data_IF_479297587376
#
_entry.id   IF_479297587376
#
_cell.length_a   1.000
_cell.length_b   1.000
_cell.length_c   1.000
_cell.angle_alpha   90.00
_cell.angle_beta   90.00
_cell.angle_gamma   90.00
#
_symmetry.space_group_name_H-M   'P 1'
#
loop_
_entity.id
_entity.type
_entity.pdbx_description
1 polymer ?
#
# COMPACT_ATOMS: atom_id res chain seq x y z
N UNK A 1 9.05 5.16 2.38
CA UNK A 1 9.39 4.50 3.21
C UNK A 1 10.36 5.11 4.60
N UNK A 2 10.37 5.28 5.54
CA UNK A 2 10.72 6.18 6.48
C UNK A 2 12.07 5.81 6.84
N UNK A 3 12.66 4.55 6.97
CA UNK A 3 13.78 3.77 6.77
C UNK A 3 14.50 3.91 8.30
N UNK A 4 13.72 3.68 8.91
CA UNK A 4 14.16 3.52 10.84
C UNK A 4 14.44 2.26 11.14
N UNK A 5 14.20 0.97 10.25
CA UNK A 5 13.98 -0.20 10.79
C UNK A 5 15.09 -1.30 10.63
N UNK A 6 15.61 -0.92 9.35
CA UNK A 6 16.83 -1.70 9.13
C UNK A 6 17.61 -1.68 9.82
N UNK A 7 18.19 -0.47 10.54
CA UNK A 7 19.32 -0.02 11.38
C UNK A 7 18.74 0.21 12.59
N UNK A 8 17.70 0.40 13.07
CA UNK A 8 17.36 0.08 14.44
C UNK A 8 17.64 -0.32 15.71
N UNK A 9 18.25 0.37 16.95
CA UNK A 9 18.83 -0.66 18.16
C UNK A 9 17.97 -1.66 18.26
N UNK A 10 16.91 -1.82 18.19
CA UNK A 10 15.71 -2.73 18.48
C UNK A 10 15.93 -4.25 17.52
N UNK A 11 16.76 -3.94 16.41
CA UNK A 11 16.59 -4.94 15.13
C UNK A 11 17.77 -5.91 15.54
N UNK A 12 17.02 -7.14 15.54
CA UNK A 12 18.24 -8.12 16.48
C UNK A 12 19.42 -8.40 15.24
N UNK A 13 18.77 -7.73 13.92
CA UNK A 13 19.77 -8.55 12.43
C UNK A 13 19.57 -7.28 11.61
N UNK A 14 21.01 -6.34 12.02
CA UNK A 14 21.24 -5.08 11.45
C UNK A 14 21.25 -5.28 9.95
N UNK A 15 20.81 -4.38 9.04
CA UNK A 15 20.90 -4.34 7.49
C UNK A 15 19.79 -5.49 7.02
N UNK A 16 18.77 -6.10 7.76
CA UNK A 16 17.60 -6.96 7.51
C UNK A 16 16.32 -6.71 8.19
N UNK A 17 15.22 -6.84 6.98
CA UNK A 17 14.06 -6.49 7.46
C UNK A 17 13.56 -8.30 6.74
N UNK A 18 11.95 -8.52 7.17
CA UNK A 18 11.59 -9.90 6.94
C UNK A 18 10.28 -9.85 7.07
N UNK A 19 9.82 -10.36 6.03
CA UNK A 19 7.93 -10.12 6.47
C UNK A 19 7.55 -11.48 6.85
N UNK A 20 8.07 -12.76 7.20
CA UNK A 20 7.66 -13.50 7.85
C UNK A 20 8.71 -14.56 8.77
N UNK A 21 8.69 -15.13 9.33
CA UNK A 21 9.16 -15.83 10.13
C UNK A 21 10.30 -17.10 9.29
N UNK A 22 11.65 -16.84 9.52
CA UNK A 22 12.79 -17.34 8.61
C UNK A 22 12.49 -17.04 7.11
N UNK A 23 11.64 -15.96 6.49
CA UNK A 23 11.82 -15.33 5.50
C UNK A 23 13.42 -14.94 5.22
N UNK A 24 13.70 -14.47 3.79
CA UNK A 24 14.49 -13.85 2.92
C UNK A 24 14.17 -12.23 3.55
N UNK A 25 15.96 -11.77 3.55
CA UNK A 25 16.04 -9.99 3.24
C UNK A 25 14.99 -9.38 2.68
N UNK A 26 14.20 -8.97 2.68
CA UNK A 26 13.05 -8.02 2.26
C UNK A 26 13.88 -6.04 1.68
N UNK A 27 14.92 -5.75 2.38
CA UNK A 27 15.19 -4.78 2.16
C UNK A 27 16.74 -4.20 1.41
N UNK A 28 17.08 -5.94 1.12
CA UNK A 28 18.09 -5.89 0.22
C UNK A 28 18.07 -5.51 -1.18
N UNK A 29 18.54 -4.56 -2.58
CA UNK A 29 18.14 -3.93 -3.44
C UNK A 29 16.96 -3.38 -3.63
N UNK A 30 16.61 -2.76 -2.65
CA UNK A 30 15.39 -1.85 -2.70
C UNK A 30 15.82 -0.31 -3.06
N UNK A 31 15.34 0.11 -4.29
CA UNK A 31 15.03 1.60 -4.53
C UNK A 31 14.24 2.38 -3.43
N UNK A 32 14.88 3.19 -2.61
CA UNK A 32 14.66 4.32 -1.71
C UNK A 32 14.55 5.64 -2.55
N UNK A 33 12.94 5.74 -2.92
CA UNK A 33 12.90 6.72 -3.78
C UNK A 33 13.17 8.32 -2.45
N UNK A 34 12.20 7.90 -1.50
CA UNK A 34 11.91 8.82 -0.54
C UNK A 34 12.19 8.62 0.94
N UNK A 35 13.16 8.95 1.94
CA UNK A 35 13.32 8.55 3.07
C UNK A 35 13.19 9.18 4.27
N UNK A 36 12.75 8.84 5.56
CA UNK A 36 12.65 9.78 6.75
C UNK A 36 11.58 11.18 6.25
N UNK A 37 11.57 12.15 6.77
CA UNK A 37 10.69 13.19 6.36
C UNK A 37 10.34 13.26 5.33
N UNK A 38 11.08 12.92 4.38
CA UNK A 38 10.36 13.20 3.11
C UNK A 38 9.47 12.56 2.94
N UNK A 39 9.10 11.00 3.41
CA UNK A 39 7.39 10.36 3.04
C UNK A 39 6.50 11.27 4.00
N UNK A 40 5.61 12.07 3.34
CA UNK A 40 5.27 13.04 3.82
C UNK A 40 3.78 13.32 2.69
N UNK A 41 2.74 13.59 2.91
CA UNK A 41 1.57 14.04 2.58
C UNK A 41 1.93 14.69 1.34
N UNK A 42 2.75 16.23 1.48
CA UNK A 42 2.80 17.14 -0.26
C UNK A 42 3.79 16.19 -0.74
N UNK A 43 5.11 15.27 -0.21
CA UNK A 43 5.60 14.31 -1.37
C UNK A 43 4.66 13.56 -2.44
N UNK A 44 3.56 12.70 -1.43
CA UNK A 44 2.77 11.88 -1.57
C UNK A 44 1.80 12.61 -2.95
N UNK A 45 1.30 13.92 -2.87
CA UNK A 45 0.33 14.04 -3.55
C UNK A 45 1.29 14.75 -5.27
N UNK A 46 2.51 15.22 -5.07
CA UNK A 46 3.28 15.65 -5.83
C UNK A 46 3.19 14.06 -6.52
N UNK A 47 3.85 13.32 -5.99
CA UNK A 47 4.45 11.76 -6.70
C UNK A 47 2.97 11.43 -7.65
N UNK A 48 1.92 11.66 -7.00
CA UNK A 48 0.49 10.71 -7.66
C UNK A 48 0.09 12.43 -8.67
N UNK A 49 0.69 13.44 -9.01
CA UNK A 49 0.28 14.50 -9.95
C UNK A 49 1.07 14.34 -10.77
N UNK A 50 2.64 13.98 -10.96
CA UNK A 50 3.56 13.98 -11.55
C UNK A 50 5.17 14.85 -11.33
N UNK A 51 4.62 15.76 -10.00
CA UNK A 51 5.48 17.07 -10.16
C UNK A 51 6.60 16.51 -9.32
N UNK A 52 7.73 16.76 -10.62
CA UNK A 52 9.11 16.32 -10.77
C UNK A 52 9.74 17.79 -9.61
N UNK A 53 9.30 18.76 -9.13
CA UNK A 53 9.88 19.80 -8.06
C UNK A 53 10.06 18.83 -6.88
N UNK A 54 9.79 17.69 -6.54
CA UNK A 54 10.27 16.52 -5.33
C UNK A 54 11.49 16.52 -5.40
N UNK A 55 12.25 16.49 -6.54
CA UNK A 55 13.66 16.04 -6.77
C UNK A 55 14.11 15.26 -6.78
N UNK A 56 12.78 14.24 -6.37
CA UNK A 56 13.23 12.36 -6.67
C UNK A 56 12.22 11.55 -7.84
N UNK A 57 12.10 10.61 -7.90
CA UNK A 57 10.67 9.70 -8.64
C UNK A 57 9.44 9.69 -8.66
N UNK A 58 8.65 10.20 -9.60
CA UNK A 58 7.41 10.87 -9.64
C UNK A 58 6.50 9.65 -10.67
N UNK A 59 5.33 9.70 -10.68
CA UNK A 59 4.63 8.88 -11.77
C UNK A 59 4.65 9.87 -12.72
N UNK A 60 5.22 9.24 -13.67
CA UNK A 60 5.04 10.14 -14.80
C UNK A 60 3.80 10.10 -16.18
N UNK A 61 2.50 9.39 -15.61
CA UNK A 61 1.28 8.69 -16.31
C UNK A 61 1.55 8.60 -17.41
N UNK A 62 0.26 9.30 -18.66
CA UNK A 62 0.26 8.82 -19.54
C UNK A 62 -1.23 7.85 -20.24
N UNK A 63 -1.61 8.09 -20.87
CA UNK A 63 -3.30 7.47 -21.43
C UNK A 63 -2.84 6.32 -21.65
N UNK A 64 -1.83 5.26 -21.66
CA UNK A 64 -1.35 4.00 -21.92
C UNK A 64 -1.08 3.35 -20.68
N UNK A 65 -0.24 3.97 -19.67
CA UNK A 65 0.08 3.56 -18.58
C UNK A 65 -0.71 3.52 -17.47
N UNK A 66 -0.37 1.88 -16.79
CA UNK A 66 -1.03 1.66 -15.44
C UNK A 66 -0.40 2.17 -14.54
N UNK A 67 -1.15 1.88 -13.72
CA UNK A 67 -0.82 2.64 -12.05
C UNK A 67 -0.80 2.00 -11.08
N UNK A 68 -0.19 1.54 -10.13
CA UNK A 68 -0.14 0.59 -8.60
C UNK A 68 -0.02 1.02 -7.64
N UNK A 69 -0.51 1.41 -7.00
CA UNK A 69 -0.63 2.42 -5.80
C UNK A 69 -0.88 1.07 -4.57
N UNK A 70 0.11 1.19 -3.38
CA UNK A 70 0.11 0.26 -2.18
C UNK A 70 0.46 1.24 -1.38
N UNK A 71 -0.41 0.97 0.00
CA UNK A 71 -0.64 1.98 0.87
C UNK A 71 -0.43 0.86 2.13
N UNK A 72 0.37 0.68 3.26
CA UNK A 72 0.47 0.14 4.49
C UNK A 72 0.27 0.97 5.52
N UNK A 73 -0.04 1.40 6.26
CA UNK A 73 0.23 2.69 7.95
C UNK A 73 -0.63 2.40 8.61
N UNK A 74 -0.59 3.58 9.25
CA UNK A 74 -1.96 3.53 9.99
C UNK A 74 -3.13 4.64 9.35
N UNK A 75 -4.24 4.29 10.22
CA UNK A 75 -5.61 5.29 9.86
C UNK A 75 -5.95 5.80 11.49
N UNK A 76 -6.74 6.91 11.54
CA UNK A 76 -7.47 6.72 12.59
C UNK A 76 -9.04 6.27 12.33
N UNK A 77 -10.07 6.13 13.05
CA UNK A 77 -11.49 5.78 13.77
C UNK A 77 -12.07 6.28 12.11
N UNK A 78 -11.73 7.55 11.46
CA UNK A 78 -12.28 8.19 10.66
C UNK A 78 -11.90 7.34 9.13
N UNK A 79 -10.83 6.72 9.51
CA UNK A 79 -10.06 5.95 8.32
C UNK A 79 -8.81 6.90 7.59
N UNK A 80 -8.99 8.21 7.86
CA UNK A 80 -7.88 9.26 7.38
C UNK A 80 -6.72 8.12 7.71
N UNK A 81 -5.74 8.46 6.38
CA UNK A 81 -4.37 7.49 6.38
C UNK A 81 -3.84 8.92 7.02
N UNK A 82 -2.21 8.13 7.71
CA UNK A 82 -1.05 9.10 8.09
C UNK A 82 0.25 8.84 6.79
N UNK A 83 0.83 9.60 7.11
CA UNK A 83 2.34 9.55 6.68
C UNK A 83 3.25 9.76 7.71
N UNK A 84 4.57 8.78 7.50
CA UNK A 84 5.47 8.58 8.60
C UNK A 84 5.66 9.55 9.15
N UNK A 85 5.38 11.06 8.29
CA UNK A 85 6.00 11.97 9.17
C UNK A 85 5.06 12.73 10.42
N UNK A 86 5.49 12.86 11.80
CA UNK A 86 4.99 13.14 13.01
C UNK A 86 3.73 13.94 12.95
N UNK A 87 4.31 15.29 12.28
CA UNK A 87 3.71 16.58 12.08
C UNK A 87 2.46 16.58 11.35
N UNK A 88 2.50 15.90 10.21
CA UNK A 88 1.90 16.36 8.71
C UNK A 88 0.19 16.25 8.78
N UNK A 89 -0.32 15.97 10.02
CA UNK A 89 -1.65 14.97 10.04
C UNK A 89 -1.88 13.99 9.62
N UNK A 90 -3.61 13.51 9.16
CA UNK A 90 -3.64 12.95 8.68
C UNK A 90 -4.22 13.39 7.13
N UNK A 91 -4.72 12.32 6.51
CA UNK A 91 -4.96 12.12 4.67
C UNK A 91 -6.42 12.05 5.00
N UNK A 92 -7.17 12.85 4.89
CA UNK A 92 -8.42 12.68 4.67
C UNK A 92 -9.08 11.87 3.10
N UNK A 93 -10.30 11.74 2.65
CA UNK A 93 -10.76 11.22 1.88
C UNK A 93 -11.15 11.80 0.80
N UNK A 94 -11.00 12.82 1.26
CA UNK A 94 -12.14 14.22 0.22
C UNK A 94 -10.33 14.61 -0.38
N UNK A 95 -9.71 14.78 0.44
CA UNK A 95 -8.05 15.56 -0.40
C UNK A 95 -7.85 13.97 -1.24
N UNK A 96 -7.63 12.76 -0.42
CA UNK A 96 -6.86 12.16 -1.27
C UNK A 96 -8.24 11.98 -2.97
N UNK A 97 -8.94 11.47 -2.72
CA UNK A 97 -9.73 11.34 -3.92
C UNK A 97 -9.96 12.75 -4.43
N UNK A 98 -9.37 13.93 -4.42
CA UNK A 98 -9.86 15.61 -5.07
C UNK A 98 -7.78 15.17 -5.94
N UNK A 99 -6.94 14.62 -5.29
CA UNK A 99 -5.77 14.15 -5.92
C UNK A 99 -5.93 13.10 -6.74
N UNK A 100 -6.97 12.26 -7.05
CA UNK A 100 -6.77 11.08 -7.69
C UNK A 100 -7.92 11.81 -9.25
N UNK A 101 -9.03 12.14 -8.71
CA UNK A 101 -9.54 13.38 -9.77
C UNK A 101 -8.87 14.04 -10.40
N UNK A 102 -7.85 15.51 -9.89
CA UNK A 102 -6.42 15.99 -10.64
C UNK A 102 -5.77 14.65 -11.40
N UNK A 103 -5.26 13.67 -11.01
CA UNK A 103 -4.63 13.42 -11.71
C UNK A 103 -5.24 12.11 -12.87
N UNK A 104 -6.24 12.17 -12.97
CA UNK A 104 -7.03 11.73 -13.85
C UNK A 104 -7.27 12.91 -15.18
N UNK A 105 -7.21 14.14 -14.65
CA UNK A 105 -6.92 15.36 -15.77
C UNK A 105 -5.77 15.93 -16.41
N UNK A 106 -4.86 15.63 -15.07
CA UNK A 106 -3.72 16.80 -15.42
C UNK A 106 -2.73 15.11 -15.73
N UNK A 107 -2.19 14.22 -14.90
CA UNK A 107 -1.37 13.03 -15.50
C UNK A 107 -2.21 11.85 -15.62
N UNK A 108 -2.89 11.91 -16.36
CA UNK A 108 -4.16 10.43 -17.24
C UNK A 108 -3.27 9.44 -17.27
N UNK A 109 -3.85 8.54 -16.32
CA UNK A 109 -3.44 7.14 -16.43
C UNK A 109 -5.01 6.25 -17.12
N UNK A 110 -4.41 4.88 -17.88
CA UNK A 110 -4.75 3.76 -18.40
C UNK A 110 -6.26 3.42 -17.48
N UNK A 111 -5.13 2.60 -16.24
CA UNK A 111 -5.93 1.77 -15.23
C UNK A 111 -5.13 2.19 -13.91
N UNK A 112 -5.72 2.59 -12.76
CA UNK A 112 -4.75 2.36 -11.35
C UNK A 112 -5.54 1.40 -10.38
N UNK A 113 -4.86 0.76 -9.87
CA UNK A 113 -5.04 -0.14 -8.85
C UNK A 113 -4.30 0.30 -7.68
N UNK A 114 -5.25 0.35 -6.70
CA UNK A 114 -5.18 0.98 -5.69
C UNK A 114 -4.90 -0.61 -4.09
N UNK A 115 -4.19 -0.75 -3.32
CA UNK A 115 -4.40 -1.70 -2.34
C UNK A 115 -3.95 -1.12 -1.04
N UNK A 116 -4.85 -1.02 -0.64
CA UNK A 116 -4.61 -0.38 1.47
C UNK A 116 -4.53 -1.45 2.63
N UNK A 117 -3.52 -0.85 3.17
CA UNK A 117 -3.76 -1.99 4.49
C UNK A 117 -3.23 -1.18 5.50
N UNK A 118 -4.68 -0.65 6.63
CA UNK A 118 -4.89 -0.15 7.53
C UNK A 118 -6.25 -0.04 7.77
N UNK A 119 -6.47 -0.17 9.60
CA UNK A 119 -8.03 -0.07 9.69
C UNK A 119 -8.84 0.78 9.21
N UNK A 120 -10.37 1.05 9.19
CA UNK A 120 -10.96 1.65 8.53
C UNK A 120 -11.23 2.02 7.11
N UNK A 121 -9.77 1.49 6.04
CA UNK A 121 -9.33 1.65 5.14
C UNK A 121 -10.34 1.67 4.33
N UNK A 122 -11.70 0.61 4.55
CA UNK A 122 -13.31 1.39 3.54
C UNK A 122 -13.19 2.91 3.80
N UNK A 123 -13.20 3.58 4.46
CA UNK A 123 -13.66 4.52 4.50
C UNK A 123 -12.88 5.78 3.34
N UNK A 124 -11.61 5.64 3.47
CA UNK A 124 -11.49 6.37 2.43
C UNK A 124 -11.64 6.34 0.73
N UNK A 125 -12.39 5.20 0.25
CA UNK A 125 -13.46 4.89 -0.81
C UNK A 125 -14.75 4.78 -0.84
N UNK A 126 -15.44 4.61 0.14
CA UNK A 126 -16.96 4.06 0.23
C UNK A 126 -17.42 5.58 0.28
N UNK A 127 -18.42 5.96 -0.71
CA UNK A 127 -19.73 7.03 -1.48
C UNK A 127 -18.01 7.76 -2.15
N UNK A 128 -17.39 8.04 -1.69
CA UNK A 128 -15.91 8.89 -2.06
C UNK A 128 -15.56 8.74 -3.23
N UNK A 129 -15.43 7.14 -3.89
CA UNK A 129 -14.52 6.86 -5.07
C UNK A 129 -15.40 6.57 -6.51
N UNK A 130 -15.46 7.49 -7.43
CA UNK A 130 -16.45 7.05 -8.27
C UNK A 130 -16.30 6.20 -9.47
N UNK A 131 -17.13 5.62 -9.88
CA UNK A 131 -16.62 4.14 -10.55
C UNK A 131 -15.91 4.53 -12.19
N UNK A 132 -16.85 6.03 -12.42
CA UNK A 132 -16.01 6.77 -13.67
C UNK A 132 -14.90 6.64 -13.69
N UNK A 133 -13.87 6.55 -12.70
CA UNK A 133 -12.47 7.22 -12.43
C UNK A 133 -11.28 6.31 -13.27
N UNK A 134 -11.47 4.95 -13.73
CA UNK A 134 -10.29 3.96 -14.00
C UNK A 134 -9.83 3.54 -12.95
N UNK A 135 -10.12 4.10 -11.59
CA UNK A 135 -9.51 3.38 -10.76
C UNK A 135 -10.74 1.96 -9.65
N UNK A 136 -9.81 0.61 -9.72
CA UNK A 136 -9.76 0.01 -8.67
C UNK A 136 -9.09 -0.07 -7.42
N UNK A 137 -10.47 0.50 -6.13
CA UNK A 137 -9.14 -0.20 -4.97
C UNK A 137 -9.76 -1.69 -3.90
N UNK A 138 -8.87 -1.94 -3.06
CA UNK A 138 -8.70 -2.94 -2.74
C UNK A 138 -8.42 -2.55 -0.93
N UNK A 139 -9.02 -2.82 -0.34
CA UNK A 139 -8.87 -2.12 1.28
C UNK A 139 -8.92 -3.63 1.99
N UNK A 140 -7.63 -3.59 2.87
CA UNK A 140 -8.04 -4.59 4.22
C UNK A 140 -9.10 -4.55 4.93
N UNK A 141 -9.55 -3.21 5.58
CA UNK A 141 -10.68 -3.23 6.44
C UNK A 141 -12.23 -3.00 6.01
N UNK A 142 -13.22 -3.28 6.53
CA UNK A 142 -14.53 -2.31 5.85
C UNK A 142 -14.06 -1.11 6.63
N UNK A 143 -15.38 -0.43 6.04
CA UNK A 143 -15.85 1.02 6.85
C UNK A 143 -15.45 1.12 8.55
N UNK A 144 -15.94 -0.04 9.13
CA UNK A 144 -16.10 -0.62 10.41
C UNK A 144 -15.18 -1.25 11.29
N UNK A 145 -13.74 -1.67 10.99
CA UNK A 145 -13.05 -2.95 11.12
C UNK A 145 -11.55 -2.37 10.82
N UNK A 146 -11.02 -3.16 12.39
CA UNK A 146 -9.57 -2.85 12.29
C UNK A 146 -8.66 -4.14 11.46
N UNK A 147 -7.52 -3.80 11.30
CA UNK A 147 -7.12 -4.92 10.67
C UNK A 147 -5.62 -5.10 11.20
N UNK A 148 -5.48 -6.59 11.48
CA UNK A 148 -4.58 -7.62 12.02
C UNK A 148 -2.77 -7.48 11.81
N UNK A 149 -2.37 -7.43 12.73
CA UNK A 149 -0.35 -7.91 12.51
C UNK A 149 -0.46 -9.44 12.19
N UNK A 150 0.10 -10.37 11.68
CA UNK A 150 0.77 -11.37 11.72
C UNK A 150 2.04 -11.64 12.56
N UNK A 151 2.34 -12.94 12.72
CA UNK A 151 3.74 -13.33 13.46
C UNK A 151 4.25 -12.16 14.09
N UNK A 152 3.16 -12.19 15.16
CA UNK A 152 3.85 -11.30 16.15
C UNK A 152 4.39 -11.96 17.62
N UNK A 153 4.59 -13.13 17.78
CA UNK A 153 5.08 -14.15 18.66
C UNK A 153 6.75 -14.37 18.44
N UNK A 154 7.07 -13.90 17.32
CA UNK A 154 8.69 -14.21 17.29
C UNK A 154 9.26 -14.23 18.59
N UNK A 155 10.09 -14.84 19.61
CA UNK A 155 10.81 -14.50 20.23
C UNK A 155 12.22 -13.03 20.46
N UNK A 156 12.31 -13.40 18.95
CA UNK A 156 13.71 -12.38 18.55
C UNK A 156 13.02 -11.24 18.21
N UNK A 157 11.51 -10.81 17.63
CA UNK A 157 11.24 -9.36 17.44
C UNK A 157 10.19 -9.40 18.44
N UNK A 158 10.37 -8.25 19.07
CA UNK A 158 9.22 -7.13 20.09
C UNK A 158 7.83 -6.95 18.85
N UNK A 159 8.21 -7.38 17.93
CA UNK A 159 7.57 -6.56 17.35
C UNK A 159 6.79 -7.48 16.06
N UNK A 160 4.86 -6.95 15.16
CA UNK A 160 4.74 -8.10 14.11
C UNK A 160 5.88 -7.85 12.87
N UNK A 161 5.63 -9.23 11.98
CA UNK A 161 6.51 -9.03 10.92
C UNK A 161 5.83 -8.21 10.00
N UNK A 162 4.33 -8.54 9.36
CA UNK A 162 3.71 -7.76 8.48
C UNK A 162 2.31 -7.53 9.17
N UNK A 163 1.66 -7.05 8.77
CA UNK A 163 0.01 -7.27 8.26
C UNK A 163 -0.83 -8.07 7.63
N UNK A 164 -1.50 -8.92 8.10
CA UNK A 164 -2.51 -9.97 7.92
C UNK A 164 -2.93 -9.75 6.28
N UNK A 165 -3.63 -8.72 6.02
CA UNK A 165 -4.07 -8.53 4.77
C UNK A 165 -2.39 -8.10 3.66
N UNK A 166 -1.46 -7.29 4.22
CA UNK A 166 -0.38 -7.46 3.18
C UNK A 166 0.35 -8.93 3.08
N UNK A 167 0.26 -9.84 4.20
CA UNK A 167 1.14 -10.96 3.52
C UNK A 167 0.35 -11.93 3.11
N UNK A 168 -0.82 -11.89 2.85
CA UNK A 168 -1.77 -12.96 2.19
C UNK A 168 -1.77 -11.88 0.46
N UNK A 169 -1.88 -10.88 0.42
CA UNK A 169 -1.54 -10.36 -0.36
C UNK A 169 -0.58 -10.62 -1.53
N UNK A 170 1.19 -10.58 -0.67
CA UNK A 170 1.87 -10.98 -1.02
C UNK A 170 2.62 -12.37 -1.58
N UNK A 171 1.91 -12.88 -0.35
CA UNK A 171 2.11 -14.94 -0.77
C UNK A 171 1.09 -15.20 -2.19
N UNK A 172 0.04 -14.36 -2.31
CA UNK A 172 -0.44 -14.77 -3.70
C UNK A 172 0.30 -14.27 -4.62
N UNK A 173 0.65 -13.28 -4.70
CA UNK A 173 1.70 -12.73 -5.69
C UNK A 173 3.32 -13.88 -5.96
N UNK A 174 3.65 -14.07 -4.93
CA UNK A 174 4.64 -15.20 -5.17
C UNK A 174 4.40 -16.10 -5.66
N UNK A 175 2.80 -16.96 -4.96
CA UNK A 175 2.43 -18.77 -5.59
C UNK A 175 1.68 -18.76 -6.77
N UNK A 176 1.83 -17.49 -7.62
CA UNK A 176 0.34 -16.94 -8.90
C UNK A 176 0.98 -16.65 -9.98
N UNK A 177 1.14 -16.89 -11.21
CA UNK A 177 1.20 -16.72 -12.38
C UNK A 177 0.56 -15.32 -12.49
N UNK A 178 0.70 -14.40 -12.33
CA UNK A 178 0.26 -12.72 -12.92
C UNK A 178 -0.18 -12.45 -14.03
N UNK A 179 0.56 -13.00 -15.20
CA UNK A 179 -0.16 -13.31 -16.67
C UNK A 179 -1.94 -14.13 -17.00
N UNK A 180 -1.61 -14.89 -15.48
CA UNK A 180 -3.51 -15.52 -15.80
C UNK A 180 -4.09 -15.05 -14.44
N UNK A 181 -3.51 -15.04 -13.19
CA UNK A 181 -4.22 -14.19 -12.40
C UNK A 181 -4.86 -12.62 -12.22
N UNK A 182 -5.89 -12.41 -12.22
CA UNK A 182 -6.78 -11.11 -11.74
C UNK A 182 -6.50 -10.75 -10.61
N UNK A 183 -7.18 -8.93 -10.75
CA UNK A 183 -7.25 -8.93 -9.47
C UNK A 183 -8.33 -9.34 -8.69
N UNK A 184 -9.75 -9.67 -9.73
CA UNK A 184 -10.78 -10.24 -8.54
C UNK A 184 -10.00 -11.75 -7.97
N UNK A 185 -8.98 -12.27 -8.27
CA UNK A 185 -8.28 -13.96 -8.26
C UNK A 185 -7.27 -13.12 -6.58
N UNK A 186 -6.88 -12.37 -6.98
CA UNK A 186 -6.50 -11.99 -5.29
C UNK A 186 -7.37 -11.64 -4.37
N UNK A 187 -7.93 -10.60 -4.50
CA UNK A 187 -9.19 -10.14 -3.89
C UNK A 187 -9.90 -11.49 -3.26
N UNK A 188 -10.24 -12.18 -3.95
CA UNK A 188 -10.62 -13.76 -3.66
C UNK A 188 -10.06 -14.46 -2.71
N UNK A 189 -8.54 -14.84 -2.67
CA UNK A 189 -7.78 -14.89 -2.14
C UNK A 189 -7.49 -14.62 -0.87
N UNK A 190 -7.37 -13.25 -0.61
CA UNK A 190 -6.81 -12.75 0.48
C UNK A 190 -8.02 -12.40 0.65
N UNK A 191 -9.02 -12.34 0.82
CA UNK A 191 -10.64 -12.40 1.55
C UNK A 191 -10.69 -13.64 2.44
N UNK A 192 -10.53 -14.61 1.19
CA UNK A 192 -10.78 -16.00 2.11
C UNK A 192 -9.78 -16.23 3.16
N UNK A 193 -8.59 -15.64 3.12
CA UNK A 193 -7.08 -16.41 3.79
C UNK A 193 -7.18 -15.37 5.00
N UNK A 194 -7.67 -13.76 4.93
CA UNK A 194 -7.58 -13.11 6.33
C UNK A 194 -8.43 -13.80 7.43
N UNK A 195 -9.73 -13.76 7.06
CA UNK A 195 -10.67 -14.47 7.91
C UNK A 195 -11.01 -13.34 9.66
N UNK A 196 -10.31 -12.74 9.75
CA UNK A 196 -10.32 -11.72 10.74
C UNK A 196 -11.14 -10.19 10.53
N UNK A 197 -11.14 -9.92 9.07
CA UNK A 197 -11.64 -8.54 8.73
C UNK A 197 -11.73 -9.01 6.92
N UNK A 198 -12.65 -7.82 6.91
CA UNK A 198 -13.20 -8.01 5.56
C UNK A 198 -12.85 -7.38 4.42
N UNK A 199 -11.64 -7.36 3.79
CA UNK A 199 -11.57 -6.26 2.50
C UNK A 199 -12.61 -6.45 1.22
N UNK A 200 -12.37 -5.11 0.90
CA UNK A 200 -13.44 -5.12 -0.03
C UNK A 200 -12.59 -4.54 -1.52
N UNK A 201 -13.39 -3.84 -2.28
CA UNK A 201 -13.29 -3.38 -3.39
C UNK A 201 -14.43 -2.10 -3.71
N UNK A 202 -13.73 -1.05 -4.32
CA UNK A 202 -14.25 -0.12 -4.46
C UNK A 202 -13.97 0.71 -6.04
N UNK A 203 -14.64 1.49 -6.51
CA UNK A 203 -14.70 2.19 -7.46
C UNK A 203 -15.10 1.71 -9.11
N UNK A 204 -14.36 1.52 -9.86
CA UNK A 204 -14.68 0.91 -11.26
C UNK A 204 -14.38 -1.10 -10.84
N UNK A 205 -15.36 -1.35 -10.39
CA UNK A 205 -15.50 -3.23 -9.98
C UNK A 205 -15.21 -4.08 -11.02
N UNK A 206 -15.41 -3.31 -12.29
CA UNK A 206 -15.26 -4.36 -13.48
C UNK A 206 -13.54 -4.28 -13.96
N UNK A 207 -13.26 -3.54 -13.36
CA UNK A 207 -11.53 -3.89 -13.59
C UNK A 207 -10.58 -4.56 -12.84
N UNK A 208 -11.69 -5.55 -12.00
CA UNK A 208 -11.38 -6.50 -11.42
C UNK A 208 -10.55 -7.86 -12.45
N UNK A 209 -11.52 -8.27 -13.30
CA UNK A 209 -11.09 -8.97 -14.69
C UNK A 209 -9.32 -9.18 -15.05
N UNK A 210 -9.01 -7.87 -14.66
CA UNK A 210 -7.75 -7.45 -15.40
C UNK A 210 -6.77 -8.22 -14.67
N UNK A 211 -5.37 -8.64 -15.93
CA UNK A 211 -4.26 -9.36 -15.47
C UNK A 211 -3.40 -8.61 -14.19
N UNK A 212 -3.04 -9.07 -13.36
CA UNK A 212 -2.17 -8.40 -12.43
C UNK A 212 -0.67 -8.22 -12.93
N UNK A 213 -0.20 -8.76 -14.04
CA UNK A 213 0.62 -8.36 -15.16
C UNK A 213 0.55 -7.02 -15.62
N UNK A 214 -0.71 -6.90 -16.09
CA UNK A 214 -1.01 -5.10 -16.22
C UNK A 214 -0.30 -4.00 -15.46
N UNK A 215 -0.43 -4.54 -14.14
CA UNK A 215 -0.10 -3.69 -13.20
C UNK A 215 1.73 -4.10 -12.44
N UNK A 216 1.60 -5.14 -12.28
CA UNK A 216 3.11 -5.46 -11.19
C UNK A 216 3.78 -6.54 -12.65
N UNK A 217 5.20 -6.32 -12.44
CA UNK A 217 6.08 -7.03 -13.01
C UNK A 217 6.11 -8.73 -12.73
N UNK A 218 6.44 -9.36 -13.34
CA UNK A 218 7.21 -10.61 -13.32
C UNK A 218 8.36 -10.76 -12.26
N UNK A 219 9.16 -9.47 -11.79
CA UNK A 219 10.01 -9.67 -10.76
C UNK A 219 9.51 -9.00 -9.73
N UNK A 220 8.78 -10.44 -8.83
CA UNK A 220 7.91 -10.10 -7.49
C UNK A 220 8.82 -9.61 -6.53
N UNK A 221 10.56 -10.14 -6.88
CA UNK A 221 11.52 -9.69 -5.88
C UNK A 221 11.79 -8.27 -5.62
N UNK A 222 10.92 -7.41 -7.10
CA UNK A 222 11.52 -5.81 -6.82
C UNK A 222 9.91 -5.27 -7.23
N UNK A 223 8.89 -5.55 -6.97
CA UNK A 223 8.25 -5.10 -6.13
C UNK A 223 7.86 -3.78 -5.28
N UNK A 224 8.69 -2.57 -5.89
CA UNK A 224 8.91 -1.27 -5.31
C UNK A 224 7.60 -1.02 -4.39
N UNK A 225 6.52 -1.58 -3.50
CA UNK A 225 6.04 -1.45 -2.93
C UNK A 225 6.26 0.02 -2.28
N UNK A 226 5.32 1.01 -2.86
CA UNK A 226 5.58 2.37 -2.22
C UNK A 226 5.12 2.10 -0.73
N UNK A 227 6.11 1.31 0.00
CA UNK A 227 6.04 1.22 1.31
C UNK A 227 6.23 2.47 2.44
N UNK A 228 4.64 2.80 2.48
CA UNK A 228 4.84 4.17 3.46
C UNK A 228 4.21 3.50 4.61
N UNK A 229 5.35 2.57 5.40
CA UNK A 229 5.17 2.35 6.74
C UNK A 229 5.31 3.13 7.61
N UNK A 230 3.96 3.55 8.13
CA UNK A 230 4.17 4.53 9.05
C UNK A 230 3.60 3.55 10.83
N UNK A 231 4.98 2.85 10.58
CA UNK A 231 5.18 2.04 12.06
C UNK A 231 6.20 2.93 12.58
N UNK A 232 5.59 4.13 13.85
CA UNK A 232 6.14 4.49 14.35
C UNK A 232 5.78 4.00 15.98
N UNK A 233 7.15 3.55 16.45
CA UNK A 233 7.32 2.22 17.79
C UNK A 233 6.46 3.47 18.68
N UNK A 234 5.46 3.60 18.98
CA UNK A 234 5.29 4.17 20.14
C UNK A 234 5.43 2.85 21.60
N UNK A 235 6.65 2.87 22.36
CA UNK A 235 6.97 2.22 23.17
C UNK A 235 6.61 3.15 24.31
N UNK A 236 5.59 1.97 25.19
CA UNK A 236 5.09 2.74 26.39
C UNK A 236 3.78 3.58 26.33
#
# INVERSE_FOLDING_TARGET
MYDDIANHTQNPRPNVIISEPNGPNVYHDIDIDYRGTEVNKENLFKVLLGDTSTGSKVVKGGRTQNVFLYYTGLADEDGEFTMSHPTEGYIKNTEFIEVLKQMSQKNPFYRMFIAFECSHSGMMFEEELPTNMKVIAMTAGATDEDTYGVFCDDPKYKTCLAGLFSYYFSHFLKENDLTKSSIFDLYNYVRRSTKKHHPQLYGQIQAGQMKLRAFLKYNTTKLGIFLVTGISFSIS
#
